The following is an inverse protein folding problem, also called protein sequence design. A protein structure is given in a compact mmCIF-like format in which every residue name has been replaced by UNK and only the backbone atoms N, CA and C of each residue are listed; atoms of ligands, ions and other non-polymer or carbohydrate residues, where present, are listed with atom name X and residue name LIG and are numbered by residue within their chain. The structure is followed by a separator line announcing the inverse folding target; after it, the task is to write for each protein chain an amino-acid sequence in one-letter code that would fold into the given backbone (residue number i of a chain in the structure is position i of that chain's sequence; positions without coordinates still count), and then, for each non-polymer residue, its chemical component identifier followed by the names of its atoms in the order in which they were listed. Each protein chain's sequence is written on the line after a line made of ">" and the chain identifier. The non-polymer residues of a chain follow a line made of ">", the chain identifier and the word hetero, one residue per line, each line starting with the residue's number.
data_IF_187892819360
#
_entry.id   IF_187892819360
#
_cell.length_a   1.000
_cell.length_b   1.000
_cell.length_c   1.000
_cell.angle_alpha   90.00
_cell.angle_beta   90.00
_cell.angle_gamma   90.00
#
_symmetry.space_group_name_H-M   'P 1'
#
loop_
_entity.id
_entity.type
_entity.pdbx_description
1 polymer ?
#
# COMPACT_ATOMS: atom_id res chain seq x y z
N UNK A 1 38.12 -7.23 -28.64
CA UNK A 1 37.74 -5.84 -28.19
C UNK A 1 38.50 -5.12 -27.24
N UNK A 2 39.45 -4.47 -26.28
CA UNK A 2 40.22 -4.23 -25.65
C UNK A 2 39.09 -3.21 -25.15
N UNK A 3 39.22 -2.72 -23.66
CA UNK A 3 38.33 -1.32 -23.40
C UNK A 3 40.00 -1.00 -22.79
N UNK A 4 40.13 0.80 -22.79
CA UNK A 4 41.18 1.30 -22.32
C UNK A 4 40.71 1.87 -20.90
N UNK A 5 41.53 1.85 -19.33
CA UNK A 5 41.15 2.41 -18.03
C UNK A 5 40.30 3.83 -18.50
N UNK A 6 40.98 4.64 -19.10
CA UNK A 6 40.59 6.12 -19.24
C UNK A 6 38.39 6.03 -19.62
N UNK A 7 38.69 4.72 -20.70
CA UNK A 7 37.25 4.73 -21.65
C UNK A 7 36.48 4.34 -19.82
N UNK A 8 36.79 3.59 -19.09
CA UNK A 8 36.15 2.94 -18.07
C UNK A 8 35.72 4.09 -17.00
N UNK A 9 36.80 4.49 -16.67
CA UNK A 9 36.60 6.01 -16.07
C UNK A 9 35.92 6.99 -16.56
N UNK A 10 35.76 7.42 -17.84
CA UNK A 10 34.78 8.51 -18.40
C UNK A 10 33.70 7.90 -18.15
N UNK A 11 33.33 6.49 -18.60
CA UNK A 11 31.99 5.78 -18.39
C UNK A 11 31.25 5.96 -16.90
N UNK A 12 32.42 5.29 -15.82
CA UNK A 12 31.42 5.41 -14.47
C UNK A 12 31.00 7.29 -14.24
N UNK A 13 32.34 8.05 -14.42
CA UNK A 13 31.89 9.71 -13.75
C UNK A 13 30.55 9.88 -15.20
N UNK A 14 30.53 9.23 -16.47
CA UNK A 14 29.16 9.43 -17.21
C UNK A 14 27.97 9.13 -16.20
N UNK A 15 28.03 7.80 -15.69
CA UNK A 15 26.64 6.92 -14.92
C UNK A 15 26.59 7.57 -13.42
N UNK A 16 27.81 8.16 -12.92
CA UNK A 16 27.65 8.87 -11.97
C UNK A 16 27.21 9.97 -12.18
N UNK A 17 27.31 11.02 -13.06
CA UNK A 17 26.58 12.22 -13.23
C UNK A 17 25.42 12.11 -13.74
N UNK A 18 24.73 11.33 -14.27
CA UNK A 18 23.50 10.96 -15.15
C UNK A 18 22.42 11.00 -14.18
N UNK A 19 22.49 10.49 -12.82
CA UNK A 19 21.72 10.98 -11.85
C UNK A 19 20.39 9.71 -12.70
N UNK A 20 20.89 9.00 -12.90
CA UNK A 20 19.73 7.63 -13.63
C UNK A 20 19.91 6.44 -12.69
N UNK A 21 18.56 6.37 -12.31
CA UNK A 21 18.36 5.17 -11.29
C UNK A 21 18.86 3.91 -12.22
N UNK A 22 19.60 3.18 -11.31
CA UNK A 22 20.26 1.99 -11.50
C UNK A 22 19.04 0.62 -12.18
N UNK A 23 19.74 -0.08 -12.65
CA UNK A 23 18.21 -1.14 -13.02
C UNK A 23 17.80 -1.87 -12.21
N UNK A 24 18.39 -1.76 -11.35
CA UNK A 24 17.97 -2.18 -9.50
C UNK A 24 16.82 -1.73 -8.95
N UNK A 25 17.28 0.04 -8.68
CA UNK A 25 16.01 0.59 -8.48
C UNK A 25 14.88 1.10 -9.36
N UNK A 26 15.21 1.09 -10.69
CA UNK A 26 13.94 1.23 -11.74
C UNK A 26 12.99 -0.23 -11.46
N UNK A 27 13.57 -1.26 -11.09
CA UNK A 27 12.84 -2.44 -11.00
C UNK A 27 11.81 -2.44 -9.81
N UNK A 28 12.78 -2.07 -8.81
CA UNK A 28 11.99 -1.52 -7.02
C UNK A 28 11.03 -0.60 -7.55
N UNK A 29 11.15 0.28 -8.31
CA UNK A 29 9.85 1.38 -8.48
C UNK A 29 9.11 0.89 -9.52
N UNK A 30 9.10 0.21 -10.56
CA UNK A 30 8.54 -0.79 -11.03
C UNK A 30 7.39 -1.50 -10.20
N UNK A 31 8.03 -1.99 -8.82
CA UNK A 31 7.27 -3.29 -8.64
C UNK A 31 6.65 -2.41 -7.25
N UNK A 32 6.94 -1.18 -6.40
CA UNK A 32 6.47 -0.22 -5.82
C UNK A 32 5.07 0.19 -5.83
N UNK A 33 5.44 0.58 -7.27
CA UNK A 33 3.84 1.07 -8.40
C UNK A 33 3.04 -0.28 -8.37
N UNK A 34 3.01 -1.13 -8.61
CA UNK A 34 2.33 -2.30 -8.94
C UNK A 34 1.81 -2.53 -7.75
N UNK A 35 2.39 -3.08 -6.41
CA UNK A 35 2.08 -3.12 -4.89
C UNK A 35 1.05 -2.02 -4.70
N UNK A 36 1.25 -0.55 -4.86
CA UNK A 36 0.28 0.91 -4.57
C UNK A 36 -0.59 0.29 -5.11
N UNK A 37 -1.26 -0.13 -6.69
CA UNK A 37 -1.97 -0.27 -7.89
C UNK A 37 -3.04 -1.50 -7.10
N UNK A 38 -2.10 -2.48 -6.52
CA UNK A 38 -2.82 -3.27 -5.94
C UNK A 38 -3.37 -3.28 -4.46
N UNK A 39 -2.93 -2.80 -3.56
CA UNK A 39 -3.90 -1.83 -2.58
C UNK A 39 -4.39 -1.32 -2.48
N UNK A 40 -4.65 -0.18 -3.58
CA UNK A 40 -5.84 0.35 -3.97
C UNK A 40 -7.02 -0.39 -4.35
N UNK A 41 -6.90 -1.58 -5.32
CA UNK A 41 -8.03 -2.52 -6.58
C UNK A 41 -8.23 -3.32 -5.29
N UNK A 42 -7.67 -3.67 -4.12
CA UNK A 42 -8.32 -4.57 -3.16
C UNK A 42 -9.27 -3.60 -2.38
N UNK A 43 -8.77 -2.22 -1.84
CA UNK A 43 -9.99 -1.37 -1.41
C UNK A 43 -11.15 -1.29 -1.87
N UNK A 44 -10.97 -1.14 -3.18
CA UNK A 44 -12.35 -0.87 -4.43
C UNK A 44 -13.09 -2.50 -4.49
N UNK A 45 -12.69 -3.59 -3.94
CA UNK A 45 -12.79 -4.59 -4.22
C UNK A 45 -13.54 -4.92 -3.03
N UNK A 46 -13.04 -4.60 -2.16
CA UNK A 46 -14.12 -4.53 -0.48
C UNK A 46 -14.96 -4.16 -0.40
N UNK A 47 -14.49 -2.52 -1.17
CA UNK A 47 -16.14 -1.61 -1.25
C UNK A 47 -17.36 -2.16 -2.10
N UNK A 48 -17.07 -2.87 -3.13
CA UNK A 48 -18.09 -3.42 -3.64
C UNK A 48 -19.05 -4.63 -3.74
N UNK A 49 -17.65 -5.25 -2.46
CA UNK A 49 -18.16 -7.01 -2.09
C UNK A 49 -19.01 -6.43 -0.66
N UNK A 50 -18.87 -4.60 -0.23
CA UNK A 50 -20.37 -4.49 0.82
C UNK A 50 -21.31 -3.72 0.38
N UNK A 51 -20.97 -3.67 -1.11
CA UNK A 51 -22.50 -3.32 -2.03
C UNK A 51 -23.43 -4.78 -2.66
N UNK A 52 -22.32 -5.36 -2.27
CA UNK A 52 -23.28 -6.70 -3.19
C UNK A 52 -23.87 -7.55 -2.00
N UNK A 53 -23.34 -7.11 -0.25
CA UNK A 53 -23.91 -7.72 0.15
C UNK A 53 -24.96 -7.37 0.96
N UNK A 54 -24.80 -6.04 0.83
CA UNK A 54 -26.04 -5.03 1.36
C UNK A 54 -27.37 -5.90 0.29
N UNK A 55 -27.06 -5.60 -0.97
CA UNK A 55 -28.09 -6.05 -2.05
C UNK A 55 -28.40 -7.48 -1.59
N UNK A 56 -27.82 -8.20 -1.75
CA UNK A 56 -27.94 -9.97 -1.53
C UNK A 56 -28.70 -9.89 0.38
N UNK A 57 -28.50 -9.43 1.11
CA UNK A 57 -29.16 -8.94 2.42
C UNK A 57 -30.15 -8.85 2.38
N UNK A 58 -30.62 -7.95 1.21
CA UNK A 58 -32.20 -7.57 1.25
C UNK A 58 -33.22 -8.24 0.68
N UNK A 59 -32.32 -9.11 -0.54
CA UNK A 59 -33.20 -10.17 -1.29
C UNK A 59 -33.35 -11.44 -0.28
N UNK A 60 -32.58 -11.40 0.92
CA UNK A 60 -32.67 -12.55 1.86
C UNK A 60 -33.96 -11.98 2.53
N UNK A 61 -33.91 -11.16 3.39
CA UNK A 61 -35.14 -10.25 4.16
C UNK A 61 -36.49 -10.29 3.34
N UNK A 62 -36.59 -9.79 1.84
CA UNK A 62 -37.78 -9.35 1.29
C UNK A 62 -38.13 -11.05 1.02
N UNK A 63 -37.34 -12.23 0.41
CA UNK A 63 -37.66 -13.74 0.11
C UNK A 63 -37.98 -14.25 1.76
N UNK A 64 -37.48 -13.95 2.72
CA UNK A 64 -38.01 -14.59 4.43
C UNK A 64 -39.26 -14.20 5.10
N UNK A 65 -39.84 -12.73 4.17
CA UNK A 65 -41.07 -12.07 4.53
C UNK A 65 -42.42 -12.70 3.67
N UNK A 66 -41.79 -14.02 2.44
CA UNK A 66 -42.92 -14.41 1.88
C UNK A 66 -43.28 -15.74 2.23
N UNK A 67 -42.12 -16.05 3.23
CA UNK A 67 -42.28 -17.30 3.64
C UNK A 67 -43.76 -17.57 4.89
N UNK A 68 -44.43 -18.50 4.78
CA UNK A 68 -45.33 -18.85 5.72
C UNK A 68 -44.61 -19.23 7.27
N UNK A 69 -44.75 -18.82 8.21
CA UNK A 69 -44.04 -19.17 9.49
C UNK A 69 -44.13 -20.42 9.81
N UNK A 70 -45.13 -21.11 9.49
CA UNK A 70 -45.15 -23.21 9.72
C UNK A 70 -44.03 -23.77 8.84
N UNK A 71 -43.61 -23.16 7.61
CA UNK A 71 -42.88 -23.78 6.79
C UNK A 71 -41.59 -24.25 7.05
N UNK A 72 -40.74 -23.17 7.49
CA UNK A 72 -39.48 -23.48 8.62
C UNK A 72 -38.52 -23.93 7.23
N UNK A 73 -38.78 -23.38 6.13
CA UNK A 73 -37.79 -23.22 4.97
C UNK A 73 -36.90 -21.80 4.66
N UNK A 74 -37.04 -20.74 6.30
CA UNK A 74 -36.11 -19.87 6.06
C UNK A 74 -34.58 -19.79 5.63
N UNK A 75 -34.06 -18.99 4.72
CA UNK A 75 -32.88 -19.02 4.76
C UNK A 75 -31.83 -18.22 6.08
N UNK A 76 -31.50 -19.02 6.30
CA UNK A 76 -30.30 -18.30 7.75
C UNK A 76 -28.73 -17.66 6.94
N UNK A 77 -29.23 -16.39 7.73
CA UNK A 77 -27.97 -15.44 7.49
C UNK A 77 -26.62 -15.92 7.19
N UNK A 78 -26.20 -16.93 7.64
CA UNK A 78 -25.12 -17.98 7.86
C UNK A 78 -24.25 -16.91 6.97
N UNK A 79 -24.51 -17.63 5.38
CA UNK A 79 -23.55 -17.09 3.99
C UNK A 79 -23.13 -15.58 4.25
N UNK A 80 -24.57 -14.64 4.36
CA UNK A 80 -24.33 -13.34 4.55
C UNK A 80 -23.25 -12.82 5.82
N UNK A 81 -23.05 -12.97 6.57
CA UNK A 81 -22.38 -13.38 7.78
C UNK A 81 -20.55 -13.95 7.45
N UNK A 82 -21.00 -14.94 7.34
CA UNK A 82 -19.21 -15.24 6.22
C UNK A 82 -18.90 -14.41 5.42
N UNK A 83 -19.68 -13.70 4.46
CA UNK A 83 -19.11 -13.05 3.67
C UNK A 83 -18.56 -11.25 4.57
N UNK A 84 -19.40 -11.21 5.54
CA UNK A 84 -19.13 -10.08 6.04
C UNK A 84 -17.71 -9.84 7.02
N UNK A 85 -17.46 -11.42 7.27
CA UNK A 85 -16.57 -11.56 7.79
C UNK A 85 -14.75 -11.36 7.57
N UNK A 86 -15.05 -12.33 5.97
CA UNK A 86 -14.32 -12.17 4.66
C UNK A 86 -13.76 -10.74 4.34
N UNK A 87 -14.89 -9.92 4.56
CA UNK A 87 -14.47 -8.19 3.87
C UNK A 87 -13.85 -7.53 4.54
N UNK A 88 -14.07 -7.72 6.35
CA UNK A 88 -13.89 -7.51 7.15
C UNK A 88 -12.27 -7.60 7.78
N UNK A 89 -11.96 -9.06 7.39
CA UNK A 89 -10.80 -9.60 7.49
C UNK A 89 -9.67 -8.86 6.92
N UNK A 90 -8.79 -7.87 8.22
CA UNK A 90 -8.09 -7.14 8.00
C UNK A 90 -6.50 -7.82 6.98
N UNK A 91 -6.04 -6.46 6.04
CA UNK A 91 -5.04 -7.18 4.96
C UNK A 91 -3.69 -6.53 5.32
N UNK A 92 -3.45 -7.35 6.90
CA UNK A 92 -2.10 -6.34 7.36
C UNK A 92 -1.25 -6.65 6.67
N UNK A 93 -0.78 -7.80 5.86
CA UNK A 93 0.29 -7.70 5.34
C UNK A 93 0.56 -6.76 4.29
N UNK A 94 -0.43 -6.32 3.62
CA UNK A 94 -0.70 -4.91 2.47
C UNK A 94 -0.38 -3.98 2.92
N UNK A 95 -1.56 -3.81 3.94
CA UNK A 95 -1.24 -2.25 4.60
C UNK A 95 0.34 -2.10 5.55
N UNK A 96 1.00 -2.70 6.44
CA UNK A 96 2.22 -2.89 6.76
C UNK A 96 2.94 -3.00 5.59
N UNK A 97 2.82 -2.98 4.36
CA UNK A 97 3.70 -3.10 2.73
C UNK A 97 3.36 -1.62 2.47
N UNK A 98 2.48 -1.05 2.55
CA UNK A 98 2.21 0.29 1.73
C UNK A 98 2.42 1.15 2.92
N UNK A 99 2.46 1.12 4.16
CA UNK A 99 3.12 1.70 5.25
C UNK A 99 4.26 2.21 5.22
N UNK A 100 5.42 0.75 4.94
CA UNK A 100 7.07 1.00 4.88
C UNK A 100 6.86 1.30 4.03
N UNK A 101 6.23 1.69 2.56
CA UNK A 101 6.54 2.55 0.98
C UNK A 101 6.59 3.90 1.48
N UNK A 102 5.19 4.26 2.41
CA UNK A 102 4.97 5.67 2.49
C UNK A 102 6.42 6.41 3.71
N UNK A 103 6.88 5.24 4.39
CA UNK A 103 7.90 5.75 5.65
C UNK A 103 9.02 5.66 4.89
N UNK A 104 9.70 4.89 3.82
CA UNK A 104 10.32 4.75 3.03
C UNK A 104 10.82 6.07 2.06
N UNK A 105 9.91 6.57 1.94
CA UNK A 105 9.58 7.74 0.71
C UNK A 105 9.91 9.15 1.91
N UNK A 106 9.18 8.99 3.10
CA UNK A 106 9.63 10.03 3.91
C UNK A 106 10.87 10.06 4.55
N UNK A 107 11.54 8.86 4.47
CA UNK A 107 13.01 9.34 4.95
C UNK A 107 13.79 9.42 3.64
N UNK A 108 13.58 9.17 2.54
CA UNK A 108 14.45 9.45 1.55
C UNK A 108 14.43 11.09 1.30
N UNK A 109 13.13 11.82 2.10
CA UNK A 109 12.79 13.36 1.42
C UNK A 109 13.64 13.82 2.66
N UNK A 110 13.82 13.43 4.28
CA UNK A 110 13.94 13.81 5.42
C UNK A 110 15.84 13.72 5.05
N UNK A 111 16.38 12.82 4.29
CA UNK A 111 17.97 13.02 3.78
C UNK A 111 18.12 14.02 2.47
N UNK A 112 17.20 14.14 1.43
CA UNK A 112 17.01 15.31 1.01
C UNK A 112 17.14 16.76 0.98
N UNK A 113 16.14 16.46 2.28
CA UNK A 113 16.26 18.31 2.69
C UNK A 113 17.40 18.57 4.00
N UNK A 114 18.23 17.47 4.02
CA UNK A 114 19.15 17.49 5.05
C UNK A 114 20.54 17.86 3.83
N UNK A 115 20.10 17.40 2.82
CA UNK A 115 21.33 17.98 1.84
C UNK A 115 21.62 19.47 1.25
N UNK A 116 19.90 20.11 1.33
CA UNK A 116 19.50 21.24 0.72
C UNK A 116 19.84 22.38 1.61
N UNK A 117 20.05 22.19 3.04
CA UNK A 117 20.31 23.46 3.81
C UNK A 117 20.28 22.83 5.39
N UNK A 118 21.66 23.20 6.22
CA UNK A 118 21.62 22.60 7.58
C UNK A 118 21.36 23.88 8.72
N UNK A 119 20.29 24.80 8.49
CA UNK A 119 20.03 25.51 9.47
C UNK A 119 19.09 24.71 10.91
N UNK A 120 18.89 25.44 11.54
CA UNK A 120 18.36 24.61 12.69
C UNK A 120 17.15 24.13 12.67
N UNK A 121 15.92 24.93 11.42
CA UNK A 121 14.77 24.84 11.02
C UNK A 121 14.87 23.57 10.39
N UNK A 122 16.04 23.63 8.97
CA UNK A 122 15.27 22.33 8.29
C UNK A 122 16.08 21.15 8.88
N UNK A 123 17.24 20.74 10.04
CA UNK A 123 16.94 20.13 10.85
C UNK A 123 15.96 19.60 11.69
N UNK A 124 15.75 20.07 12.24
CA UNK A 124 13.77 19.91 13.13
C UNK A 124 12.73 19.51 12.16
N UNK A 125 13.04 19.75 10.41
CA UNK A 125 11.74 19.25 9.65
C UNK A 125 12.40 17.81 9.67
N UNK A 126 13.67 17.48 9.22
CA UNK A 126 13.83 16.31 8.77
C UNK A 126 13.91 15.12 10.14
N UNK A 127 13.73 16.25 11.41
CA UNK A 127 13.59 14.89 12.76
C UNK A 127 11.94 14.59 12.37
N UNK A 128 11.55 15.82 12.37
CA UNK A 128 9.90 15.47 12.78
C UNK A 128 9.68 14.36 11.49
N UNK A 129 10.16 14.16 9.97
CA UNK A 129 9.72 13.48 8.66
C UNK A 129 9.97 11.96 9.46
N UNK A 130 10.94 11.81 10.18
CA UNK A 130 11.76 10.67 10.66
C UNK A 130 10.61 10.04 11.66
N UNK A 131 9.96 10.70 12.44
CA UNK A 131 9.49 10.81 13.51
C UNK A 131 8.23 9.99 13.06
N UNK A 132 7.73 10.98 11.89
CA UNK A 132 6.46 10.33 11.51
C UNK A 132 6.89 8.75 10.09
N UNK A 133 7.93 8.87 9.61
CA UNK A 133 7.81 7.45 9.65
C UNK A 133 7.82 6.44 10.04
N UNK A 134 8.40 6.73 10.92
CA UNK A 134 8.71 5.49 12.15
C UNK A 134 6.89 5.31 12.50
N UNK A 135 6.45 6.27 13.10
CA UNK A 135 4.90 6.10 13.58
C UNK A 135 4.36 5.15 12.36
N UNK A 136 4.48 5.79 11.04
CA UNK A 136 3.66 4.87 9.77
C UNK A 136 3.98 3.54 9.85
N UNK A 137 5.35 2.87 10.58
CA UNK A 137 5.69 1.51 10.57
C UNK A 137 5.49 0.48 11.33
N UNK A 138 5.46 1.89 12.51
CA UNK A 138 4.62 0.73 14.16
C UNK A 138 3.25 1.03 14.53
N UNK A 139 2.54 1.92 13.55
CA UNK A 139 1.13 1.99 13.40
C UNK A 139 0.58 0.74 12.23
N UNK A 140 1.47 0.39 11.39
CA UNK A 140 0.92 -0.47 10.29
C UNK A 140 0.76 -2.60 10.96
N UNK A 141 1.54 -2.71 11.89
CA UNK A 141 1.82 -3.66 13.19
C UNK A 141 0.83 -4.20 13.80
N UNK A 142 -0.35 -3.03 14.16
CA UNK A 142 -1.37 -3.27 15.48
C UNK A 142 -2.55 -3.58 14.52
#
# INVERSE_FOLDING_TARGET
>A
MTITLQAVNELIASLESAGELSIREQKFLKLAKAYQRLAAENVVLKLKGRELLNEASKVYQKYNATIDFYSGDFMDGQTLHEFQFALDAETSATDAFLAGIKADAIDEAAVELDRVDTVASTRVIGFKLREFSQQLREGADK
#
